data_IF_799825739033
#
_entry.id   IF_799825739033
#
_cell.length_a   1.000
_cell.length_b   1.000
_cell.length_c   1.000
_cell.angle_alpha   90.00
_cell.angle_beta   90.00
_cell.angle_gamma   90.00
#
_symmetry.space_group_name_H-M   'P 1'
#
loop_
_entity.id
_entity.type
_entity.pdbx_description
1 polymer ?
#
# COMPACT_ATOMS: atom_id res chain seq x y z
N UNK A 1 3.98 -0.98 13.79
CA UNK A 1 4.85 -0.07 12.90
C UNK A 1 3.83 1.31 13.53
N UNK A 2 4.84 2.68 13.16
CA UNK A 2 4.38 4.01 13.69
C UNK A 2 3.42 4.57 12.36
N UNK A 3 2.14 4.69 12.28
CA UNK A 3 1.21 5.29 11.27
C UNK A 3 2.42 6.26 10.63
N UNK A 4 2.22 6.14 9.34
CA UNK A 4 2.46 7.29 8.39
C UNK A 4 1.63 7.38 7.45
N UNK A 5 1.36 9.25 7.22
CA UNK A 5 0.59 10.05 6.22
C UNK A 5 1.57 10.78 5.15
N UNK A 6 1.72 10.74 4.69
CA UNK A 6 2.33 11.36 3.23
C UNK A 6 1.35 12.30 2.35
N UNK A 7 1.46 13.46 1.58
CA UNK A 7 0.51 14.16 1.28
C UNK A 7 1.57 14.69 -0.08
N UNK A 8 2.78 14.23 -0.82
CA UNK A 8 3.28 14.36 -1.39
C UNK A 8 3.05 13.46 -2.11
N UNK A 9 2.86 13.95 -3.89
CA UNK A 9 3.07 12.31 -4.97
C UNK A 9 3.99 11.47 -5.33
N UNK A 10 5.46 12.84 -5.05
CA UNK A 10 6.71 12.21 -5.04
C UNK A 10 6.85 11.30 -3.96
N UNK A 11 6.83 11.70 -2.91
CA UNK A 11 7.22 10.77 -1.79
C UNK A 11 6.46 9.90 -1.78
N UNK A 12 5.00 9.96 -1.90
CA UNK A 12 4.19 8.65 -2.41
C UNK A 12 4.73 7.49 -3.28
N UNK A 13 5.09 8.22 -4.11
CA UNK A 13 5.30 7.04 -5.20
C UNK A 13 6.90 6.82 -5.03
N UNK A 14 8.00 7.22 -4.37
CA UNK A 14 9.29 6.21 -3.96
C UNK A 14 8.98 5.98 -2.62
N UNK A 15 7.96 5.81 -1.71
CA UNK A 15 7.72 5.02 -0.62
C UNK A 15 7.41 3.83 -1.09
N UNK A 16 5.88 3.49 -1.90
CA UNK A 16 5.28 2.65 -2.47
C UNK A 16 6.36 1.79 -3.36
N UNK A 17 7.16 2.21 -4.01
CA UNK A 17 8.37 1.52 -4.96
C UNK A 17 9.09 1.02 -4.10
N UNK A 18 9.20 1.05 -2.55
CA UNK A 18 10.21 0.11 -1.62
C UNK A 18 9.09 -0.43 -1.09
N UNK A 19 7.67 -0.71 -1.00
CA UNK A 19 7.15 -1.32 -0.60
C UNK A 19 6.35 -2.54 -1.18
N UNK A 20 7.30 -3.90 -0.46
CA UNK A 20 6.98 -5.91 -1.42
C UNK A 20 6.02 -5.93 -0.19
N UNK A 21 5.43 -7.31 -0.74
CA UNK A 21 4.53 -8.15 -0.13
C UNK A 21 4.37 -9.20 -0.35
N UNK A 22 5.27 -10.47 0.81
CA UNK A 22 5.02 -11.78 0.56
C UNK A 22 4.16 -12.29 1.47
N UNK A 23 4.34 -13.86 1.03
CA UNK A 23 3.18 -14.87 1.93
C UNK A 23 1.89 -15.09 1.02
N UNK A 24 0.72 -14.64 1.60
CA UNK A 24 -0.63 -15.33 1.54
C UNK A 24 -1.39 -14.63 0.80
N UNK A 25 -2.01 -14.59 0.08
CA UNK A 25 -2.64 -13.67 -0.58
C UNK A 25 -2.43 -12.76 -1.57
N UNK A 26 -2.58 -11.35 -1.46
CA UNK A 26 -1.69 -10.31 -2.35
C UNK A 26 -0.84 -10.24 -1.96
N UNK A 27 0.38 -10.87 -3.07
CA UNK A 27 1.61 -10.37 -3.20
C UNK A 27 2.49 -9.60 -4.47
N UNK A 28 3.29 -8.90 -4.44
CA UNK A 28 3.85 -7.60 -4.89
C UNK A 28 5.13 -7.26 -4.62
N UNK A 29 5.75 -7.43 -5.64
CA UNK A 29 7.67 -6.81 -5.68
C UNK A 29 7.36 -5.36 -5.40
N UNK A 30 6.71 -4.30 -6.20
CA UNK A 30 6.71 -2.87 -5.62
C UNK A 30 4.90 -2.92 -5.77
N UNK A 31 4.05 -2.02 -4.39
CA UNK A 31 3.21 -1.67 -4.53
C UNK A 31 2.90 -0.11 -5.10
N UNK A 32 3.89 0.30 -5.95
CA UNK A 32 3.54 1.26 -6.51
C UNK A 32 3.09 0.77 -8.08
N UNK A 33 3.65 0.02 -8.47
CA UNK A 33 2.93 -1.04 -9.53
C UNK A 33 1.37 -0.91 -9.52
N UNK A 34 0.82 -1.83 -8.52
CA UNK A 34 -0.53 -1.74 -8.31
C UNK A 34 -1.20 -0.72 -8.36
N UNK A 35 -0.75 0.48 -7.65
CA UNK A 35 -1.51 1.56 -7.60
C UNK A 35 -1.49 2.11 -8.85
N UNK A 36 -0.37 1.68 -10.29
CA UNK A 36 -0.62 2.12 -11.45
C UNK A 36 -1.71 1.48 -12.25
N UNK A 37 -1.60 0.57 -11.87
CA UNK A 37 -2.05 -0.53 -12.60
C UNK A 37 -3.78 -0.09 -11.79
N UNK A 38 -3.98 0.33 -10.59
CA UNK A 38 -5.39 1.27 -10.28
C UNK A 38 -5.76 2.24 -10.60
N UNK A 39 -5.13 2.82 -11.66
CA UNK A 39 -5.18 4.37 -12.45
C UNK A 39 -4.59 5.26 -11.31
N UNK A 40 -3.83 5.06 -10.42
CA UNK A 40 -3.49 6.14 -9.92
C UNK A 40 -2.38 6.36 -10.02
N UNK A 41 -1.87 7.28 -10.96
CA UNK A 41 -0.54 7.57 -11.56
C UNK A 41 -0.03 8.60 -11.13
N UNK A 42 -0.93 9.79 -9.96
CA UNK A 42 -0.45 10.52 -8.79
C UNK A 42 -0.93 10.72 -8.34
N UNK A 43 -0.79 9.63 -6.97
CA UNK A 43 -1.42 10.03 -5.84
C UNK A 43 -1.30 10.86 -5.20
N UNK A 44 -1.98 11.53 -4.69
CA UNK A 44 -1.98 13.20 -3.38
C UNK A 44 -2.10 12.69 -1.76
N UNK A 45 -2.90 11.61 -1.62
CA UNK A 45 -2.98 11.14 -0.32
C UNK A 45 -2.24 9.73 0.28
N UNK A 46 -1.30 9.16 1.02
CA UNK A 46 -0.97 7.64 1.24
C UNK A 46 -1.10 7.72 2.96
N UNK A 47 -1.49 6.71 3.10
CA UNK A 47 -1.48 6.70 5.20
C UNK A 47 -1.36 5.44 4.74
N UNK A 48 -0.72 4.72 5.69
CA UNK A 48 -0.56 3.24 5.92
C UNK A 48 0.03 3.23 7.75
N UNK A 49 -0.93 1.90 8.13
CA UNK A 49 -0.74 1.47 9.36
C UNK A 49 -0.76 0.37 9.79
N UNK A 50 -0.51 -0.08 11.24
CA UNK A 50 -0.40 -1.61 11.20
C UNK A 50 0.72 -2.39 11.20
N UNK A 51 1.07 -3.52 11.24
CA UNK A 51 2.05 -4.41 10.87
C UNK A 51 1.96 -5.66 10.49
N UNK A 52 2.83 -5.81 9.00
CA UNK A 52 2.58 -6.85 8.93
C UNK A 52 3.80 -7.87 8.41
N UNK A 53 4.04 -9.07 9.38
CA UNK A 53 5.13 -9.79 8.86
C UNK A 53 5.50 -10.10 7.18
N UNK A 54 4.55 -10.23 6.65
CA UNK A 54 4.93 -10.63 5.21
C UNK A 54 4.58 -9.11 4.36
N UNK A 55 5.17 -8.25 4.50
CA UNK A 55 5.62 -6.52 4.30
C UNK A 55 6.21 -6.24 4.33
N UNK A 56 7.39 -5.83 3.44
CA UNK A 56 9.03 -5.56 3.94
C UNK A 56 8.85 -3.63 3.11
N UNK A 57 10.05 -3.06 3.91
CA UNK A 57 9.63 -1.64 3.44
C UNK A 57 11.58 -1.25 3.26
N UNK A 58 11.72 -1.33 2.16
CA UNK A 58 13.65 -1.17 1.55
C UNK A 58 13.69 -2.34 1.66
N UNK A 59 13.46 -4.05 1.58
CA UNK A 59 14.16 -4.99 2.28
C UNK A 59 14.17 -5.08 4.22
N UNK A 60 13.52 -4.31 4.22
CA UNK A 60 13.36 -4.42 6.01
C UNK A 60 12.12 -4.67 6.29
N UNK A 61 11.68 -5.84 6.69
CA UNK A 61 10.27 -6.85 7.87
C UNK A 61 10.51 -6.41 9.55
N UNK A 62 9.11 -6.18 10.08
CA UNK A 62 7.69 -6.27 9.19
C UNK A 62 7.27 -4.73 8.63
N UNK A 63 6.71 -4.05 7.78
CA UNK A 63 6.40 -3.38 7.04
C UNK A 63 4.80 -2.99 7.73
N UNK A 64 4.49 -1.75 7.03
CA UNK A 64 2.86 -1.54 7.17
C UNK A 64 1.60 -2.83 6.79
N UNK A 65 0.64 -3.01 7.47
CA UNK A 65 -0.06 -4.45 6.81
C UNK A 65 -0.82 -3.61 6.42
N UNK A 66 -1.72 -2.08 6.29
CA UNK A 66 -2.64 -1.35 5.69
C UNK A 66 -1.87 -0.50 4.99
N UNK A 67 -2.24 0.24 3.68
CA UNK A 67 -1.83 1.31 2.86
C UNK A 67 -3.71 1.61 2.14
N UNK A 68 -3.55 3.15 2.60
CA UNK A 68 -4.93 3.79 2.06
C UNK A 68 -4.02 4.56 0.97
N UNK A 69 -4.43 4.52 -0.49
CA UNK A 69 -3.79 5.58 -1.45
C UNK A 69 -5.06 6.04 -1.97
N UNK A 70 -4.87 7.33 -2.44
CA UNK A 70 -5.95 8.01 -2.98
C UNK A 70 -5.65 8.91 -3.97
N UNK A 71 -5.79 9.20 -5.38
CA UNK A 71 -6.06 10.26 -5.88
C UNK A 71 -7.21 10.74 -6.38
N UNK A 72 -7.69 12.14 -5.92
CA UNK A 72 -8.84 12.71 -5.83
C UNK A 72 -10.06 11.93 -5.24
N UNK A 73 -11.25 11.27 -6.57
CA UNK A 73 -12.27 10.54 -6.10
C UNK A 73 -11.62 8.81 -6.17
N UNK A 74 -10.86 8.64 -6.51
CA UNK A 74 -9.93 7.56 -6.83
C UNK A 74 -8.95 6.80 -5.35
N UNK A 75 -9.67 5.40 -4.81
CA UNK A 75 -9.14 5.00 -4.01
C UNK A 75 -8.49 3.60 -4.14
N UNK A 76 -7.13 3.35 -3.44
CA UNK A 76 -6.78 2.14 -3.33
C UNK A 76 -6.37 1.68 -2.21
N UNK A 77 -7.10 0.46 -1.54
CA UNK A 77 -6.52 0.09 -0.18
C UNK A 77 -5.78 -1.38 -0.70
N UNK A 78 -5.36 -1.64 0.79
CA UNK A 78 -4.51 -2.54 0.75
C UNK A 78 -4.83 -3.18 2.48
N UNK A 79 -5.41 -4.41 2.38
CA UNK A 79 -5.54 -4.52 4.01
C UNK A 79 -5.80 -5.90 4.32
N UNK A 80 -5.09 -6.30 5.44
CA UNK A 80 -4.97 -8.25 5.87
C UNK A 80 -3.36 -7.92 5.78
N UNK A 81 -3.14 -9.51 5.55
CA UNK A 81 -1.38 -10.10 5.74
C UNK A 81 -1.34 -10.50 7.23
N UNK A 82 -2.42 -10.20 8.64
CA UNK A 82 -2.09 -10.68 9.93
C UNK A 82 -2.52 -12.12 9.78
N UNK A 83 -1.74 -13.04 10.70
CA UNK A 83 -2.44 -14.35 10.60
C UNK A 83 -3.61 -15.04 10.38
N UNK A 84 -3.63 -15.67 9.63
CA UNK A 84 -5.00 -15.97 9.21
C UNK A 84 -6.11 -15.18 8.68
N UNK A 85 -5.41 -14.24 8.10
CA UNK A 85 -6.12 -13.13 6.92
C UNK A 85 -5.71 -12.78 5.64
N UNK A 86 -5.95 -13.61 4.47
CA UNK A 86 -4.70 -13.54 3.46
C UNK A 86 -4.79 -11.40 3.04
N UNK A 87 -3.63 -11.14 2.25
CA UNK A 87 -3.92 -9.98 1.77
C UNK A 87 -4.95 -9.83 0.42
N UNK A 88 -5.45 -8.48 0.88
CA UNK A 88 -6.11 -8.11 -0.25
C UNK A 88 -6.28 -6.71 -0.21
N UNK A 89 -6.56 -6.72 -1.76
CA UNK A 89 -6.74 -5.21 -2.32
C UNK A 89 -8.13 -5.13 -2.46
N UNK A 90 -8.55 -3.24 -2.23
CA UNK A 90 -9.31 -3.04 -2.92
C UNK A 90 -9.41 -1.49 -3.28
N UNK A 91 -10.65 -1.58 -4.94
CA UNK A 91 -10.27 -0.09 -5.20
C UNK A 91 -11.87 0.46 -5.39
N UNK A 92 -12.00 1.56 -5.43
CA UNK A 92 -13.21 2.27 -5.45
C UNK A 92 -12.72 3.34 -5.85
N UNK A 93 -14.04 4.30 -7.00
CA UNK A 93 -13.90 5.46 -7.82
C UNK A 93 -14.91 5.77 -6.80
N UNK A 94 -15.11 7.02 -5.92
CA UNK A 94 -16.56 7.43 -5.38
C UNK A 94 -16.83 8.41 -6.35
N UNK A 95 -18.50 8.78 -7.00
CA UNK A 95 -19.24 9.11 -7.78
C UNK A 95 -18.39 11.14 -7.80
#
# INVERSE_FOLDING_TARGET
MEPIELNDPAEIQEFLAKITFQGEGFNSDALLGDVFDAGLDWPDFLRAEGEDPGASYDGKSPAWGKYHVRQGKRVFMVYGGSPGKPRRTHFSETP
#
